data_IF_227871508921
#
_entry.id   IF_227871508921
#
_cell.length_a   1.000
_cell.length_b   1.000
_cell.length_c   1.000
_cell.angle_alpha   90.00
_cell.angle_beta   90.00
_cell.angle_gamma   90.00
#
_symmetry.space_group_name_H-M   'P 1'
#
loop_
_entity.id
_entity.type
_entity.pdbx_description
1 polymer ?
#
# COMPACT_ATOMS: atom_id res chain seq x y z
N UNK A 1 -20.41 15.59 80.67
CA UNK A 1 -18.96 16.46 79.54
C UNK A 1 -18.42 14.97 78.60
N UNK A 2 -19.11 15.20 77.54
CA UNK A 2 -18.43 14.38 75.70
C UNK A 2 -19.23 15.23 75.18
N UNK A 3 -17.50 15.72 74.21
CA UNK A 3 -17.59 16.17 73.37
C UNK A 3 -17.12 15.53 72.03
N UNK A 4 -18.31 15.42 71.41
CA UNK A 4 -18.03 14.66 69.72
C UNK A 4 -17.36 15.66 68.71
N UNK A 5 -16.27 15.68 68.42
CA UNK A 5 -15.85 15.92 67.10
C UNK A 5 -15.84 15.06 65.89
N UNK A 6 -16.90 15.71 64.84
CA UNK A 6 -17.31 15.65 63.47
C UNK A 6 -15.65 16.00 62.77
N UNK A 7 -14.95 15.10 62.12
CA UNK A 7 -13.95 15.25 61.14
C UNK A 7 -14.94 15.19 60.03
N UNK A 8 -14.65 16.40 58.95
CA UNK A 8 -15.70 16.61 57.67
C UNK A 8 -14.01 15.43 56.60
N UNK A 9 -14.44 15.02 56.03
CA UNK A 9 -13.41 14.17 55.18
C UNK A 9 -14.00 15.04 53.50
N UNK A 10 -13.41 15.81 53.21
CA UNK A 10 -13.74 16.79 52.23
C UNK A 10 -12.81 15.62 50.91
N UNK A 11 -13.74 15.43 50.24
CA UNK A 11 -13.22 14.70 48.99
C UNK A 11 -12.79 15.58 47.45
N UNK A 12 -12.02 15.54 47.41
CA UNK A 12 -11.53 16.82 46.24
C UNK A 12 -11.59 15.60 45.07
N UNK A 13 -12.55 16.11 44.23
CA UNK A 13 -12.80 15.60 42.82
C UNK A 13 -11.49 16.13 41.90
N UNK A 14 -10.36 15.50 42.06
CA UNK A 14 -9.23 16.51 40.96
C UNK A 14 -9.48 16.33 39.71
N UNK A 15 -10.06 17.17 39.16
CA UNK A 15 -9.41 16.97 37.43
C UNK A 15 -8.57 16.54 37.12
N UNK A 16 -8.43 15.69 36.60
CA UNK A 16 -7.04 14.72 36.43
C UNK A 16 -6.64 15.62 34.53
N UNK A 17 -6.35 16.32 34.94
CA UNK A 17 -5.96 16.84 33.21
C UNK A 17 -5.15 15.69 32.38
N UNK A 18 -5.70 15.24 31.71
CA UNK A 18 -4.86 13.71 30.55
C UNK A 18 -3.88 14.82 29.86
N UNK A 19 -2.70 14.41 30.11
CA UNK A 19 -1.55 14.98 29.27
C UNK A 19 -1.77 14.92 27.82
N UNK A 20 -1.01 16.05 27.21
CA UNK A 20 -1.43 16.60 25.80
C UNK A 20 -1.22 14.65 24.73
N UNK A 21 -0.43 14.33 25.63
CA UNK A 21 0.49 12.85 24.95
C UNK A 21 -1.08 11.61 24.81
N UNK A 22 -1.89 12.02 25.27
CA UNK A 22 -3.28 10.72 25.66
C UNK A 22 -4.32 11.33 25.10
N UNK A 23 -3.85 12.78 23.87
CA UNK A 23 -4.99 12.86 23.78
C UNK A 23 -5.38 12.16 21.91
N UNK A 24 -5.52 11.04 22.05
CA UNK A 24 -5.61 10.35 20.59
C UNK A 24 -6.76 10.08 19.91
N UNK A 25 -7.94 10.34 20.46
CA UNK A 25 -9.52 10.51 20.15
C UNK A 25 -10.45 11.15 20.61
N UNK A 26 -10.84 12.45 20.13
CA UNK A 26 -12.41 13.11 20.05
C UNK A 26 -14.00 12.85 20.08
N UNK A 27 -14.82 12.22 20.92
CA UNK A 27 -15.64 12.13 20.50
C UNK A 27 -16.63 13.25 20.19
N UNK A 28 -17.41 13.09 19.43
CA UNK A 28 -18.70 14.32 18.71
C UNK A 28 -19.85 13.67 19.29
N UNK A 29 -20.61 14.56 19.95
CA UNK A 29 -21.64 14.74 20.54
C UNK A 29 -22.84 14.98 19.73
N UNK A 30 -24.31 14.01 19.41
CA UNK A 30 -25.35 14.86 19.04
C UNK A 30 -25.82 13.41 17.80
N UNK A 31 -27.00 14.31 16.77
CA UNK A 31 -27.48 13.18 16.03
C UNK A 31 -26.92 12.14 15.06
N UNK A 32 -25.18 12.62 15.02
CA UNK A 32 -24.43 12.16 13.94
C UNK A 32 -23.40 11.47 14.84
N UNK A 33 -23.04 10.62 15.74
CA UNK A 33 -22.13 10.74 16.82
C UNK A 33 -20.95 9.85 15.37
N UNK A 34 -20.00 10.41 15.82
CA UNK A 34 -18.51 10.65 15.22
C UNK A 34 -17.46 10.80 16.17
N UNK A 35 -15.98 10.39 15.74
CA UNK A 35 -15.12 9.95 16.62
C UNK A 35 -14.00 10.93 15.40
N UNK A 36 -13.18 11.92 15.61
CA UNK A 36 -11.88 12.18 15.39
C UNK A 36 -10.86 11.52 16.30
N UNK A 37 -10.01 10.68 15.46
CA UNK A 37 -8.69 10.02 15.74
C UNK A 37 -7.71 10.42 15.33
N UNK A 38 -6.50 10.10 16.02
CA UNK A 38 -4.93 10.90 16.10
C UNK A 38 -4.73 9.45 15.20
N UNK A 39 -4.32 9.37 13.91
CA UNK A 39 -3.96 8.11 12.95
C UNK A 39 -2.33 7.64 13.02
N UNK A 40 -1.78 8.64 13.84
CA UNK A 40 -0.23 8.98 14.01
C UNK A 40 0.30 10.59 12.98
N UNK A 41 1.58 10.98 12.89
CA UNK A 41 2.30 11.66 12.08
C UNK A 41 1.52 12.75 11.93
N UNK A 42 0.50 13.13 12.76
CA UNK A 42 0.05 14.68 12.27
C UNK A 42 -1.24 14.04 10.95
N UNK A 43 -2.00 13.23 11.16
CA UNK A 43 -2.70 12.65 9.97
C UNK A 43 -4.30 12.61 11.36
N UNK A 44 -5.00 12.84 10.92
CA UNK A 44 -6.16 12.66 12.33
C UNK A 44 -8.03 12.14 10.81
N UNK A 45 -8.55 11.67 11.70
CA UNK A 45 -10.07 10.95 10.80
C UNK A 45 -10.55 11.31 11.51
N UNK A 46 -12.18 12.07 10.96
CA UNK A 46 -13.51 11.81 11.95
C UNK A 46 -13.87 10.68 10.71
N UNK A 47 -14.33 9.40 11.81
CA UNK A 47 -15.26 8.52 11.16
C UNK A 47 -16.51 8.81 11.84
N UNK A 48 -17.66 8.19 10.94
CA UNK A 48 -18.95 7.96 11.69
C UNK A 48 -19.12 6.53 11.68
N UNK A 49 -20.23 6.26 12.29
CA UNK A 49 -21.34 4.85 12.32
C UNK A 49 -21.39 3.93 11.26
N UNK A 50 -22.34 5.22 10.25
CA UNK A 50 -22.09 4.63 8.37
C UNK A 50 -20.60 4.25 7.70
N UNK A 51 -19.85 4.90 8.05
CA UNK A 51 -18.58 4.07 7.75
C UNK A 51 -18.08 5.28 7.15
N UNK A 52 -18.51 6.56 6.67
CA UNK A 52 -18.23 7.81 6.86
C UNK A 52 -16.80 8.71 7.19
N UNK A 53 -15.76 8.78 6.44
CA UNK A 53 -14.54 9.12 7.16
C UNK A 53 -13.86 10.65 5.71
N UNK A 54 -13.41 11.52 7.26
CA UNK A 54 -13.13 12.67 6.25
C UNK A 54 -11.39 13.03 7.21
N UNK A 55 -10.35 13.15 6.22
CA UNK A 55 -9.40 13.45 6.54
C UNK A 55 -8.94 15.24 7.31
N UNK A 56 -7.83 15.02 7.82
CA UNK A 56 -7.30 16.32 8.40
C UNK A 56 -6.08 16.27 8.83
N UNK A 57 -5.04 16.99 8.74
CA UNK A 57 -3.86 17.57 9.11
C UNK A 57 -4.11 18.31 10.77
N UNK A 58 -2.83 18.05 11.35
CA UNK A 58 -2.51 18.81 12.72
C UNK A 58 -2.01 19.91 12.63
N UNK A 59 -2.14 20.97 12.68
CA UNK A 59 -1.81 22.12 12.80
C UNK A 59 -1.24 22.72 14.19
N UNK A 60 -1.80 22.28 15.31
CA UNK A 60 -0.83 22.40 16.47
C UNK A 60 -1.71 21.54 17.67
N UNK A 61 -0.94 21.20 18.49
CA UNK A 61 -1.89 20.57 20.16
C UNK A 61 -0.96 21.48 21.00
N UNK A 62 -2.23 21.91 21.66
CA UNK A 62 -1.66 22.31 23.33
C UNK A 62 -2.06 21.56 24.54
N UNK A 63 -1.66 21.92 25.61
CA UNK A 63 -2.32 21.20 26.45
C UNK A 63 -4.07 21.39 26.80
N UNK A 64 -4.64 22.21 26.20
CA UNK A 64 -6.38 22.80 26.23
C UNK A 64 -6.51 22.06 24.61
N UNK A 65 -6.02 21.35 23.63
CA UNK A 65 -6.81 20.88 23.09
C UNK A 65 -5.61 20.55 21.30
N UNK A 66 -6.88 19.93 20.79
CA UNK A 66 -5.78 19.91 19.09
C UNK A 66 -6.44 20.62 18.08
N UNK A 67 -5.96 21.56 17.58
CA UNK A 67 -6.00 22.28 16.06
C UNK A 67 -5.67 21.36 14.73
N UNK A 68 -6.84 20.88 14.20
CA UNK A 68 -6.81 20.02 13.23
C UNK A 68 -7.27 21.19 11.63
N UNK A 69 -7.10 20.89 10.33
CA UNK A 69 -7.13 21.19 9.04
C UNK A 69 -7.27 20.27 7.89
N UNK A 70 -8.67 20.56 7.55
CA UNK A 70 -8.69 19.96 6.01
C UNK A 70 -8.42 21.38 4.65
N UNK A 71 -7.50 21.29 4.32
CA UNK A 71 -6.65 22.50 3.73
C UNK A 71 -7.30 22.28 2.33
N UNK A 72 -8.06 21.52 1.71
CA UNK A 72 -8.80 21.24 0.26
C UNK A 72 -10.02 22.34 0.49
N UNK A 73 -10.62 21.61 2.13
CA UNK A 73 -12.02 22.98 2.09
C UNK A 73 -11.60 23.76 2.53
N UNK A 74 -10.85 24.02 3.27
CA UNK A 74 -10.53 25.31 4.00
C UNK A 74 -11.15 25.14 5.25
N UNK A 75 -11.43 24.22 5.85
CA UNK A 75 -11.84 23.78 7.46
C UNK A 75 -11.09 23.54 8.43
N UNK A 76 -11.02 24.12 9.34
CA UNK A 76 -9.89 23.76 10.80
C UNK A 76 -11.04 23.70 11.85
N UNK A 77 -10.79 22.78 12.39
CA UNK A 77 -11.08 22.51 13.71
C UNK A 77 -10.92 22.61 14.80
N UNK A 78 -11.10 23.43 15.99
CA UNK A 78 -10.26 23.16 17.27
C UNK A 78 -10.94 22.40 18.36
N UNK A 79 -10.47 20.79 18.58
CA UNK A 79 -10.93 20.09 19.73
C UNK A 79 -10.73 20.29 20.93
N UNK A 80 -11.44 20.92 21.80
CA UNK A 80 -11.08 20.90 23.27
C UNK A 80 -12.16 19.96 24.22
N UNK A 81 -11.45 20.54 25.28
CA UNK A 81 -11.86 18.99 26.53
C UNK A 81 -13.33 18.96 26.09
N UNK A 82 -14.27 19.56 26.10
CA UNK A 82 -15.77 19.57 26.25
C UNK A 82 -16.34 19.98 25.07
N UNK A 83 -15.79 20.54 23.67
CA UNK A 83 -16.44 21.18 22.79
C UNK A 83 -15.27 21.21 21.92
N UNK A 84 -15.90 21.43 20.49
CA UNK A 84 -15.10 21.44 19.26
C UNK A 84 -15.24 23.26 18.58
N UNK A 85 -14.62 23.97 18.16
CA UNK A 85 -14.52 25.46 17.20
C UNK A 85 -14.28 25.09 15.99
N UNK A 86 -15.30 25.84 14.93
CA UNK A 86 -14.81 25.57 13.41
C UNK A 86 -14.63 26.94 12.91
N UNK A 87 -13.75 26.88 11.96
CA UNK A 87 -13.17 28.00 11.09
C UNK A 87 -13.12 27.51 9.80
N UNK A 88 -13.88 28.34 8.76
CA UNK A 88 -14.15 27.94 7.49
C UNK A 88 -13.97 29.14 6.55
N UNK A 89 -13.00 28.79 5.64
CA UNK A 89 -12.61 29.84 5.02
C UNK A 89 -11.61 30.92 5.27
N UNK A 90 -10.86 30.43 6.49
CA UNK A 90 -9.80 31.48 7.30
C UNK A 90 -11.03 32.32 8.25
N UNK A 91 -11.72 32.06 8.40
CA UNK A 91 -13.17 33.20 8.73
C UNK A 91 -12.50 32.99 10.86
N UNK A 92 -13.06 33.51 11.55
CA UNK A 92 -12.75 33.48 12.73
C UNK A 92 -13.60 32.05 13.46
N UNK A 93 -12.83 31.59 14.36
CA UNK A 93 -13.90 30.21 14.87
C UNK A 93 -15.04 30.40 16.07
N UNK A 94 -15.83 29.59 15.55
CA UNK A 94 -17.03 29.45 16.24
C UNK A 94 -17.32 28.45 16.85
N UNK A 95 -18.23 28.48 18.26
CA UNK A 95 -18.28 27.40 18.43
C UNK A 95 -19.63 26.21 17.60
N UNK A 96 -18.68 24.86 17.66
CA UNK A 96 -19.53 24.00 16.49
C UNK A 96 -20.59 23.16 17.01
N UNK A 97 -19.82 22.50 18.12
CA UNK A 97 -20.89 20.75 18.36
C UNK A 97 -20.10 20.64 20.47
N UNK A 98 -20.64 19.96 20.75
CA UNK A 98 -19.98 19.58 22.01
C UNK A 98 -19.31 18.09 21.90
N UNK A 99 -18.74 17.54 22.52
CA UNK A 99 -17.83 16.54 22.95
C UNK A 99 -16.44 16.40 23.92
N UNK A 100 -15.89 14.94 24.12
CA UNK A 100 -15.36 14.95 24.77
C UNK A 100 -13.90 13.79 24.37
N UNK A 101 -12.90 14.48 25.15
CA UNK A 101 -12.03 13.16 25.09
C UNK A 101 -12.48 11.54 25.37
N UNK A 102 -11.76 10.81 24.03
CA UNK A 102 -12.28 9.08 24.10
C UNK A 102 -10.74 8.57 24.86
N UNK A 103 -10.85 7.45 25.22
CA UNK A 103 -9.68 6.75 25.08
C UNK A 103 -9.64 5.49 24.14
N UNK A 104 -8.38 5.50 23.33
CA UNK A 104 -8.13 4.32 22.75
C UNK A 104 -9.33 2.64 22.52
N UNK A 105 -8.68 2.53 23.82
CA UNK A 105 -9.33 1.13 24.21
C UNK A 105 -10.77 1.56 24.70
N UNK A 106 -11.64 2.55 24.61
CA UNK A 106 -13.07 2.65 24.95
C UNK A 106 -13.91 2.91 23.46
N UNK A 107 -12.92 3.08 22.28
CA UNK A 107 -13.54 3.60 20.97
C UNK A 107 -14.54 2.13 20.53
N UNK A 108 -15.79 2.64 20.18
CA UNK A 108 -16.52 1.78 19.21
C UNK A 108 -15.45 0.96 18.33
N UNK A 109 -16.04 -0.12 17.26
CA UNK A 109 -15.22 -0.95 16.37
C UNK A 109 -14.96 -0.12 15.42
N UNK A 110 -15.79 0.97 14.74
CA UNK A 110 -16.11 1.27 13.75
C UNK A 110 -15.10 2.68 13.80
N UNK A 111 -14.55 3.19 14.93
CA UNK A 111 -13.60 4.21 14.98
C UNK A 111 -12.47 3.73 15.67
N UNK A 112 -12.41 2.23 16.01
CA UNK A 112 -10.65 2.06 16.32
C UNK A 112 -10.13 1.79 14.98
N UNK A 113 -8.67 2.20 14.96
CA UNK A 113 -7.90 2.30 13.57
C UNK A 113 -6.55 2.32 14.09
N UNK A 114 -6.06 1.24 13.31
CA UNK A 114 -4.71 1.14 13.20
C UNK A 114 -3.58 1.98 12.86
N UNK A 115 -2.66 2.19 14.13
CA UNK A 115 -1.63 3.29 14.17
C UNK A 115 -0.76 3.28 12.95
N UNK A 116 -0.26 4.04 12.05
CA UNK A 116 0.80 3.97 11.22
C UNK A 116 1.88 3.80 12.08
N UNK A 117 2.79 2.41 11.54
CA UNK A 117 3.77 1.67 12.51
C UNK A 117 4.56 1.32 11.31
N UNK A 118 4.59 1.56 10.06
CA UNK A 118 5.01 1.34 9.18
C UNK A 118 5.71 -0.37 8.63
N UNK A 119 4.58 -1.35 9.58
CA UNK A 119 4.60 -2.39 9.17
C UNK A 119 3.46 -3.15 8.13
N UNK A 120 3.97 -4.43 7.54
CA UNK A 120 2.93 -4.87 6.79
C UNK A 120 1.67 -5.13 7.00
N UNK A 121 0.16 -5.31 6.73
CA UNK A 121 -0.75 -6.12 7.37
C UNK A 121 -1.26 -7.16 5.84
N UNK A 122 -1.62 -8.58 6.74
CA UNK A 122 -1.66 -9.80 5.98
C UNK A 122 -2.84 -9.89 6.13
N UNK A 123 -3.93 -9.77 5.57
CA UNK A 123 -5.07 -10.62 5.27
C UNK A 123 -5.85 -12.05 4.71
N UNK A 124 -6.25 -12.73 5.08
CA UNK A 124 -6.85 -14.06 4.56
C UNK A 124 -8.39 -13.79 4.56
N UNK A 125 -8.95 -13.50 3.80
CA UNK A 125 -10.61 -12.49 3.37
C UNK A 125 -11.59 -14.25 2.98
N UNK A 126 -12.44 -14.42 3.79
CA UNK A 126 -13.10 -15.81 3.18
C UNK A 126 -14.62 -15.55 3.41
N UNK A 127 -15.43 -15.18 2.60
CA UNK A 127 -16.69 -15.29 2.04
C UNK A 127 -17.35 -16.08 3.37
N UNK A 128 -18.46 -16.25 3.29
CA UNK A 128 -19.29 -16.99 4.13
C UNK A 128 -20.35 -18.15 3.15
N UNK A 129 -19.95 -18.50 2.31
CA UNK A 129 -19.99 -19.54 1.66
C UNK A 129 -18.78 -20.86 1.34
N UNK A 130 -17.82 -20.48 1.86
CA UNK A 130 -15.88 -20.98 2.23
C UNK A 130 -15.66 -21.26 3.42
N UNK A 131 -14.73 -22.25 3.71
CA UNK A 131 -14.18 -21.99 5.03
C UNK A 131 -12.66 -21.73 4.86
N UNK A 132 -12.13 -21.45 5.47
CA UNK A 132 -10.44 -21.15 5.62
C UNK A 132 -9.75 -21.71 5.06
N UNK A 133 -8.64 -22.41 4.01
CA UNK A 133 -7.77 -23.60 3.97
C UNK A 133 -7.32 -23.83 5.30
N UNK A 134 -6.97 -25.12 5.30
CA UNK A 134 -5.96 -25.39 6.52
C UNK A 134 -4.59 -25.08 6.18
N UNK A 135 -4.35 -24.72 7.34
CA UNK A 135 -2.69 -23.95 7.22
C UNK A 135 -2.39 -22.65 6.53
N UNK A 136 -3.67 -22.39 6.47
CA UNK A 136 -3.70 -20.41 5.80
C UNK A 136 -2.02 -19.87 6.31
N UNK A 137 -2.46 -19.54 7.59
CA UNK A 137 -1.24 -18.60 8.24
C UNK A 137 -0.19 -19.35 7.36
N UNK A 138 0.73 -20.68 7.69
CA UNK A 138 1.74 -21.01 7.32
C UNK A 138 1.86 -20.46 6.43
N UNK A 139 0.90 -20.92 5.06
CA UNK A 139 1.03 -20.62 3.56
C UNK A 139 1.57 -19.27 2.90
N UNK A 140 0.61 -18.73 4.22
CA UNK A 140 0.74 -17.02 3.63
C UNK A 140 1.90 -16.85 3.97
N UNK A 141 2.63 -17.37 5.59
CA UNK A 141 3.59 -16.88 5.90
C UNK A 141 5.11 -17.62 4.94
N UNK A 142 4.81 -18.61 4.21
CA UNK A 142 5.65 -19.47 3.78
C UNK A 142 6.08 -18.80 2.28
N UNK A 143 4.61 -18.31 1.69
CA UNK A 143 4.75 -17.06 0.40
C UNK A 143 5.38 -15.75 0.59
N UNK A 144 4.98 -15.36 1.82
CA UNK A 144 5.67 -14.05 2.06
C UNK A 144 7.04 -13.66 2.32
N UNK A 145 7.53 -15.16 2.86
CA UNK A 145 8.87 -14.83 3.05
C UNK A 145 9.40 -15.21 1.47
N UNK A 146 9.09 -15.71 0.22
CA UNK A 146 9.97 -15.70 -0.75
C UNK A 146 9.90 -14.24 -1.02
N UNK A 147 8.51 -13.69 -1.31
CA UNK A 147 8.33 -12.17 -1.74
C UNK A 147 9.45 -11.42 -0.77
N UNK A 148 9.77 -11.18 0.40
CA UNK A 148 10.52 -10.79 1.31
C UNK A 148 11.42 -10.86 1.16
N UNK A 149 12.50 -12.21 0.66
CA UNK A 149 13.54 -12.45 0.09
C UNK A 149 13.87 -12.04 -1.15
N UNK A 150 13.20 -11.66 -2.01
CA UNK A 150 13.51 -10.69 -3.48
C UNK A 150 13.46 -9.56 -3.05
N UNK A 151 13.53 -9.00 -2.58
CA UNK A 151 13.19 -7.55 -1.98
C UNK A 151 14.83 -7.51 -1.58
N UNK A 152 15.39 -8.14 -0.13
CA UNK A 152 16.33 -8.18 0.36
C UNK A 152 17.52 -8.63 -0.49
N UNK A 153 17.55 -9.59 -1.24
CA UNK A 153 18.38 -10.51 -2.54
C UNK A 153 18.57 -8.46 -3.58
N UNK A 154 18.01 -7.96 -4.03
CA UNK A 154 17.64 -6.72 -4.87
C UNK A 154 18.20 -6.21 -4.03
N UNK A 155 18.58 -5.72 -3.11
CA UNK A 155 19.11 -4.45 -2.02
C UNK A 155 20.67 -4.73 -1.93
N UNK A 156 20.28 -5.96 -1.27
CA UNK A 156 22.05 -6.25 -0.59
C UNK A 156 22.89 -6.58 -2.26
N UNK A 157 22.62 -6.89 -3.68
CA UNK A 157 23.14 -6.89 -4.50
C UNK A 157 23.79 -5.94 -4.80
N UNK A 158 22.97 -4.45 -4.45
CA UNK A 158 23.37 -2.96 -5.22
C UNK A 158 23.67 -2.57 -3.74
N UNK A 159 23.91 -3.09 -2.45
CA UNK A 159 24.79 -2.01 -1.25
C UNK A 159 23.92 -1.53 -0.41
N UNK A 160 22.15 -1.61 -0.83
CA UNK A 160 21.54 -0.99 -0.02
C UNK A 160 20.89 -2.00 1.29
N UNK A 161 20.40 -1.20 2.24
CA UNK A 161 20.28 -1.47 3.56
C UNK A 161 19.07 -2.78 3.23
N UNK A 162 19.35 -3.62 3.20
CA UNK A 162 18.00 -5.42 3.02
C UNK A 162 17.21 -5.83 4.26
N UNK A 163 16.83 -4.59 4.64
CA UNK A 163 15.81 -4.96 5.62
C UNK A 163 14.50 -5.94 5.49
N UNK A 164 13.96 -5.41 4.58
CA UNK A 164 12.88 -5.99 3.64
C UNK A 164 11.59 -5.31 4.26
N UNK A 165 10.38 -5.77 3.94
CA UNK A 165 9.28 -5.57 4.54
C UNK A 165 9.36 -6.33 6.26
N UNK A 166 8.73 -5.27 6.74
CA UNK A 166 8.49 -5.39 8.18
C UNK A 166 7.47 -5.74 8.27
N UNK A 167 6.98 -6.97 8.70
CA UNK A 167 5.10 -8.16 8.83
C UNK A 167 4.55 -7.43 10.37
N UNK A 168 3.73 -6.82 10.59
CA UNK A 168 3.31 -7.36 11.94
C UNK A 168 3.23 -8.66 12.69
N UNK A 169 3.79 -8.51 13.29
CA UNK A 169 3.77 -9.91 14.34
C UNK A 169 3.01 -9.75 15.64
N UNK A 170 2.59 -10.96 15.61
CA UNK A 170 2.77 -11.74 17.24
C UNK A 170 3.35 -11.70 18.87
N UNK A 171 3.19 -11.71 19.88
CA UNK A 171 4.29 -11.67 20.59
C UNK A 171 5.74 -12.69 20.60
N UNK A 172 5.02 -13.78 19.48
CA UNK A 172 6.91 -14.57 19.75
C UNK A 172 7.05 -13.96 18.31
N UNK A 173 6.81 -13.41 17.48
CA UNK A 173 7.69 -12.76 16.55
C UNK A 173 7.12 -13.17 15.17
N UNK A 174 5.86 -13.65 14.88
CA UNK A 174 5.88 -14.72 13.80
C UNK A 174 4.33 -13.81 13.23
N UNK A 175 4.40 -13.64 11.89
CA UNK A 175 3.56 -12.76 11.35
C UNK A 175 2.29 -12.83 11.33
N UNK A 176 1.29 -11.88 11.73
CA UNK A 176 -0.32 -11.85 12.20
C UNK A 176 -0.80 -12.08 10.31
N UNK A 177 -1.26 -13.02 10.82
CA UNK A 177 -2.48 -13.36 8.97
C UNK A 177 -4.04 -12.67 9.38
N UNK A 178 -4.47 -11.45 9.73
CA UNK A 178 -5.74 -11.44 10.16
C UNK A 178 -7.10 -12.12 9.39
N UNK A 179 -7.72 -13.32 9.55
CA UNK A 179 -8.54 -13.86 8.92
C UNK A 179 -9.86 -12.87 9.29
N UNK A 180 -10.41 -12.75 7.67
CA UNK A 180 -11.53 -11.83 8.02
C UNK A 180 -12.23 -11.90 6.86
N UNK A 181 -13.68 -12.54 7.86
CA UNK A 181 -15.30 -12.99 7.52
C UNK A 181 -15.94 -12.05 6.50
N UNK A 182 -16.15 -12.50 5.67
CA UNK A 182 -17.20 -11.53 4.52
C UNK A 182 -18.36 -11.82 4.99
N UNK A 183 -19.59 -10.65 4.72
CA UNK A 183 -20.90 -10.85 4.88
C UNK A 183 -21.58 -11.36 3.85
N UNK A 184 -20.79 -11.55 2.67
CA UNK A 184 -21.15 -11.98 1.80
C UNK A 184 -20.84 -13.39 0.78
N UNK A 185 -21.68 -14.28 0.24
CA UNK A 185 -20.76 -15.65 -0.69
C UNK A 185 -19.87 -15.17 -1.68
N UNK A 186 -18.86 -15.85 -2.17
CA UNK A 186 -17.72 -15.53 -2.83
C UNK A 186 -18.60 -15.22 -4.38
N UNK A 187 -19.38 -15.02 -4.91
CA UNK A 187 -20.23 -14.74 -6.09
C UNK A 187 -20.21 -13.42 -5.70
N UNK A 188 -20.27 -12.56 -4.72
CA UNK A 188 -20.74 -11.26 -4.60
C UNK A 188 -19.72 -10.44 -4.85
N UNK A 189 -18.60 -11.19 -4.13
CA UNK A 189 -17.13 -10.51 -4.34
C UNK A 189 -16.44 -10.11 -5.91
N UNK A 190 -16.78 -11.07 -6.23
CA UNK A 190 -15.74 -11.51 -7.26
C UNK A 190 -16.84 -11.49 -8.63
N UNK A 191 -18.27 -11.09 -8.79
CA UNK A 191 -18.62 -10.31 -9.87
C UNK A 191 -19.30 -11.41 -10.74
N UNK A 192 -19.32 -12.57 -10.40
CA UNK A 192 -19.61 -13.98 -10.81
C UNK A 192 -20.72 -13.58 -11.69
N UNK A 193 -20.90 -13.93 -13.19
CA UNK A 193 -20.09 -14.55 -13.88
C UNK A 193 -19.46 -14.15 -14.55
N UNK A 194 -19.22 -12.26 -14.81
CA UNK A 194 -18.77 -11.37 -15.48
C UNK A 194 -17.41 -11.43 -15.44
N UNK A 195 -17.15 -11.65 -13.91
CA UNK A 195 -15.87 -11.38 -13.41
C UNK A 195 -15.40 -9.93 -13.58
N UNK A 196 -14.98 -8.95 -12.73
CA UNK A 196 -14.32 -7.51 -12.72
C UNK A 196 -13.06 -7.47 -11.29
N UNK A 197 -12.50 -7.16 -11.73
CA UNK A 197 -11.08 -7.61 -10.23
C UNK A 197 -11.42 -5.80 -9.52
N UNK A 198 -11.29 -4.95 -10.54
CA UNK A 198 -12.23 -3.74 -9.64
C UNK A 198 -13.25 -3.99 -9.50
N UNK A 199 -14.06 -4.52 -9.59
CA UNK A 199 -15.62 -4.20 -9.19
C UNK A 199 -15.33 -5.18 -7.67
N UNK A 200 -14.32 -6.47 -8.13
CA UNK A 200 -13.80 -7.35 -6.64
C UNK A 200 -12.86 -6.11 -5.83
N UNK A 201 -12.28 -5.46 -5.59
CA UNK A 201 -11.72 -4.32 -4.82
C UNK A 201 -12.87 -3.88 -4.18
N UNK A 202 -13.65 -3.39 -5.09
CA UNK A 202 -14.80 -2.41 -4.35
C UNK A 202 -15.55 -2.72 -3.75
N UNK A 203 -15.95 -4.22 -3.57
CA UNK A 203 -16.80 -5.21 -2.69
C UNK A 203 -16.32 -5.61 -1.26
N UNK A 204 -14.82 -5.87 -1.23
CA UNK A 204 -13.52 -6.43 -0.56
C UNK A 204 -13.45 -5.03 0.60
N UNK A 205 -12.73 -4.05 -0.01
CA UNK A 205 -12.06 -2.85 0.54
C UNK A 205 -13.22 -2.02 1.88
N UNK A 206 -14.41 -2.29 1.88
CA UNK A 206 -15.63 -2.02 2.87
C UNK A 206 -15.52 -3.26 3.95
N UNK A 207 -15.17 -4.29 4.03
CA UNK A 207 -15.24 -5.40 4.68
C UNK A 207 -14.14 -5.60 5.94
N UNK A 208 -12.67 -4.83 5.15
CA UNK A 208 -11.59 -4.88 5.78
C UNK A 208 -11.66 -4.26 7.19
N UNK A 209 -11.88 -4.23 8.20
CA UNK A 209 -11.93 -3.67 9.74
C UNK A 209 -10.34 -2.30 9.75
N UNK A 210 -11.02 -1.38 9.39
CA UNK A 210 -9.81 -0.32 9.96
C UNK A 210 -8.85 -0.47 11.17
N UNK A 211 -9.16 -1.14 12.14
CA UNK A 211 -8.25 -1.93 13.28
C UNK A 211 -7.71 -2.44 13.13
N UNK A 212 -7.42 -3.27 11.54
CA UNK A 212 -6.45 -4.01 11.41
C UNK A 212 -5.36 -3.47 10.31
N UNK A 213 -5.88 -2.20 9.87
CA UNK A 213 -5.16 -0.90 8.83
C UNK A 213 -5.55 -0.47 7.84
N UNK A 214 -5.24 -0.04 7.13
CA UNK A 214 -5.92 0.52 6.00
C UNK A 214 -5.01 1.22 5.00
N UNK A 215 -5.18 0.66 3.64
CA UNK A 215 -4.60 0.98 2.52
C UNK A 215 -3.67 2.36 2.30
N UNK A 216 -4.28 3.71 2.65
CA UNK A 216 -3.45 4.66 2.94
C UNK A 216 -2.57 4.94 3.66
N UNK A 217 -2.55 4.24 4.76
CA UNK A 217 -1.60 4.20 6.07
C UNK A 217 -1.09 2.94 6.51
N UNK A 218 -0.94 2.01 5.39
CA UNK A 218 -0.42 0.83 5.96
C UNK A 218 -0.43 0.05 4.16
N UNK A 219 0.47 -0.88 4.08
CA UNK A 219 0.58 -1.75 3.24
C UNK A 219 -0.13 -2.99 3.63
N UNK A 220 -1.37 -3.33 2.59
CA UNK A 220 -2.30 -3.91 3.13
C UNK A 220 -2.06 -5.34 2.00
N UNK A 221 -1.58 -6.50 2.50
CA UNK A 221 -1.92 -7.44 1.32
C UNK A 221 -2.86 -8.58 1.90
N UNK A 222 -4.09 -8.53 0.86
CA UNK A 222 -5.36 -9.30 0.98
C UNK A 222 -5.09 -10.79 -0.21
N UNK A 223 -4.96 -11.90 0.02
CA UNK A 223 -5.75 -13.47 -0.20
C UNK A 223 -7.19 -13.29 -0.01
N UNK A 224 -7.51 -13.51 -1.05
CA UNK A 224 -8.95 -13.41 -1.03
C UNK A 224 -9.52 -14.74 -1.52
N UNK A 225 -10.62 -15.46 -0.72
CA UNK A 225 -10.63 -17.17 -1.19
C UNK A 225 -12.53 -17.01 -2.12
N UNK A 226 -12.05 -16.06 -2.75
CA UNK A 226 -13.19 -14.90 -3.79
C UNK A 226 -13.17 -16.09 -5.48
N UNK A 227 -12.59 -17.12 -5.93
CA UNK A 227 -12.28 -17.37 -6.69
C UNK A 227 -12.92 -18.50 -7.21
N UNK A 228 -13.95 -18.96 -8.27
CA UNK A 228 -14.57 -20.35 -8.38
C UNK A 228 -13.69 -21.65 -9.23
N UNK A 229 -14.30 -22.48 -8.73
CA UNK A 229 -13.40 -23.96 -8.89
C UNK A 229 -13.63 -24.53 -9.99
N UNK A 230 -14.81 -23.57 -11.18
CA UNK A 230 -15.13 -24.32 -12.56
C UNK A 230 -14.07 -24.28 -13.74
N UNK A 231 -14.56 -25.08 -14.67
CA UNK A 231 -13.50 -25.19 -15.71
C UNK A 231 -13.34 -23.76 -16.03
N UNK A 232 -12.06 -23.68 -16.12
CA UNK A 232 -11.48 -22.86 -17.04
C UNK A 232 -10.38 -22.83 -17.61
N UNK A 233 -9.70 -22.56 -18.82
CA UNK A 233 -8.39 -23.19 -19.50
C UNK A 233 -7.49 -22.85 -19.20
N UNK A 234 -7.38 -21.10 -18.22
CA UNK A 234 -6.53 -20.37 -17.27
C UNK A 234 -6.79 -20.50 -15.70
N UNK A 235 -5.42 -21.16 -15.08
CA UNK A 235 -5.65 -20.65 -13.67
C UNK A 235 -7.19 -20.99 -13.13
N UNK A 236 -7.56 -20.22 -11.64
CA UNK A 236 -9.23 -19.42 -12.01
C UNK A 236 -9.95 -18.85 -12.19
N UNK A 237 -11.05 -18.74 -12.26
CA UNK A 237 -12.56 -17.87 -12.51
C UNK A 237 -12.50 -17.03 -11.53
N UNK A 238 -12.66 -15.64 -11.61
CA UNK A 238 -12.09 -14.71 -10.53
C UNK A 238 -11.49 -14.40 -9.86
N UNK A 239 -10.04 -14.89 -10.53
CA UNK A 239 -8.79 -14.35 -9.50
C UNK A 239 -8.81 -13.60 -9.87
N UNK A 240 -8.16 -12.87 -8.83
CA UNK A 240 -7.37 -11.55 -8.96
C UNK A 240 -5.97 -11.49 -8.60
N UNK A 241 -5.00 -10.59 -9.16
CA UNK A 241 -3.77 -9.93 -8.78
C UNK A 241 -3.68 -8.48 -9.67
N UNK A 242 -4.25 -7.64 -8.36
CA UNK A 242 -3.81 -6.20 -8.58
C UNK A 242 -3.10 -5.45 -7.08
N UNK A 243 -2.44 -4.74 -7.80
CA UNK A 243 -1.48 -3.46 -6.48
C UNK A 243 -2.10 -2.31 -7.04
N UNK A 244 -1.77 -1.33 -5.92
CA UNK A 244 -1.83 0.05 -6.25
C UNK A 244 -1.37 0.81 -4.93
N UNK A 245 -0.24 1.86 -5.51
CA UNK A 245 0.26 2.73 -4.37
C UNK A 245 -1.02 3.68 -3.93
N UNK A 246 -0.91 4.16 -2.42
CA UNK A 246 -1.73 5.45 -2.21
C UNK A 246 -1.32 6.18 -1.34
N UNK A 247 -0.21 6.25 -0.88
CA UNK A 247 0.33 6.94 -0.23
C UNK A 247 2.39 6.77 0.82
N UNK A 248 3.02 7.47 0.90
CA UNK A 248 4.17 6.97 1.25
C UNK A 248 4.63 6.20 2.24
N UNK A 249 3.33 5.76 2.67
CA UNK A 249 2.98 4.95 3.85
C UNK A 249 2.09 3.83 3.85
N UNK A 250 1.61 3.61 2.54
CA UNK A 250 0.62 2.81 2.07
C UNK A 250 0.08 2.35 1.22
N UNK A 251 -0.30 1.41 0.41
CA UNK A 251 -0.78 0.75 -0.53
C UNK A 251 -1.57 -0.80 -0.67
N UNK A 252 -2.33 -1.26 -1.70
CA UNK A 252 -2.78 -2.40 -1.35
C UNK A 252 -2.05 -3.38 -2.44
N UNK A 253 -2.11 -4.49 -2.13
CA UNK A 253 -1.98 -5.35 -3.13
C UNK A 253 -3.01 -7.02 -2.64
N UNK A 254 -3.74 -7.35 -3.71
CA UNK A 254 -5.03 -8.20 -3.66
C UNK A 254 -4.66 -9.50 -4.55
N UNK A 255 -4.82 -10.66 -4.39
CA UNK A 255 -4.30 -11.93 -4.66
C UNK A 255 -5.41 -12.95 -4.84
N UNK A 256 -5.92 -13.70 -4.93
CA UNK A 256 -6.88 -14.94 -5.20
C UNK A 256 -6.18 -15.58 -4.27
N UNK A 257 -6.69 -16.21 -3.37
CA UNK A 257 -6.18 -17.53 -2.68
C UNK A 257 -5.82 -18.97 -2.92
N UNK A 258 -6.29 -18.83 -4.28
CA UNK A 258 -6.34 -20.66 -5.04
C UNK A 258 -4.61 -20.51 -5.10
N UNK A 259 -3.54 -19.11 -5.03
CA UNK A 259 -2.07 -19.64 -4.73
C UNK A 259 -2.07 -20.22 -3.85
N UNK A 260 -3.04 -20.51 -2.70
CA UNK A 260 -2.87 -21.15 -1.25
C UNK A 260 -2.99 -22.73 -1.16
N UNK A 261 -3.91 -23.66 -2.36
CA UNK A 261 -4.10 -24.53 -2.16
C UNK A 261 -2.31 -25.37 -2.57
N UNK A 262 -2.78 -26.74 -1.90
CA UNK A 262 -1.84 -27.36 -1.03
C UNK A 262 -1.00 -27.99 -2.22
N UNK A 263 -1.24 -28.32 -3.37
CA UNK A 263 -0.30 -28.62 -4.49
C UNK A 263 0.36 -26.93 -5.50
N UNK A 264 0.09 -25.54 -4.30
CA UNK A 264 0.90 -24.60 -5.05
C UNK A 264 1.37 -24.07 -3.97
N UNK A 265 1.34 -24.21 -2.76
CA UNK A 265 1.69 -23.39 -1.48
C UNK A 265 1.78 -24.11 0.02
N UNK A 266 3.14 -24.89 -0.29
CA UNK A 266 3.38 -25.35 1.21
C UNK A 266 3.50 -24.94 2.44
N UNK A 267 3.60 -24.94 3.72
CA UNK A 267 3.18 -24.56 5.08
C UNK A 267 4.83 -24.31 5.67
N UNK A 268 5.69 -24.77 4.63
CA UNK A 268 7.43 -24.42 5.21
C UNK A 268 8.30 -23.99 4.20
N UNK A 269 8.96 -23.11 4.12
CA UNK A 269 9.73 -23.03 2.91
C UNK A 269 10.71 -24.21 2.53
N UNK A 270 11.22 -24.94 3.00
CA UNK A 270 12.27 -26.23 2.26
C UNK A 270 11.07 -27.37 1.62
N UNK A 271 9.70 -27.45 1.82
CA UNK A 271 8.53 -27.92 0.98
C UNK A 271 8.52 -27.04 -0.06
N UNK A 272 8.29 -25.64 -0.28
CA UNK A 272 8.02 -24.74 -1.19
C UNK A 272 8.90 -24.89 -1.86
N UNK A 273 10.72 -24.71 -1.89
CA UNK A 273 11.37 -25.02 -2.73
C UNK A 273 11.16 -26.31 -3.34
N UNK A 274 10.71 -27.55 -3.22
CA UNK A 274 10.68 -28.65 -3.94
C UNK A 274 9.45 -28.68 -4.64
N UNK A 275 8.60 -27.60 -4.72
CA UNK A 275 7.21 -27.29 -5.42
C UNK A 275 7.86 -26.42 -6.66
N UNK A 276 8.56 -25.44 -6.26
CA UNK A 276 9.17 -24.89 -7.47
C UNK A 276 9.77 -25.54 -8.45
N UNK A 277 10.07 -26.54 -8.39
CA UNK A 277 11.11 -27.40 -8.95
C UNK A 277 9.99 -29.03 -9.50
N UNK A 278 8.92 -28.69 -9.50
CA UNK A 278 7.62 -29.58 -9.37
C UNK A 278 7.14 -29.83 -11.03
N UNK A 279 7.63 -30.65 -11.55
CA UNK A 279 7.70 -30.92 -13.13
C UNK A 279 5.92 -31.69 -13.37
N UNK A 280 5.11 -31.35 -12.61
CA UNK A 280 3.67 -32.48 -12.31
C UNK A 280 2.83 -31.43 -13.29
N UNK A 281 2.11 -31.98 -14.62
CA UNK A 281 1.39 -31.06 -15.00
C UNK A 281 0.27 -30.89 -14.22
N UNK A 282 -0.59 -29.60 -14.25
CA UNK A 282 -1.97 -29.78 -13.95
C UNK A 282 -2.92 -29.82 -15.32
N UNK A 283 -3.41 -31.17 -15.09
CA UNK A 283 -4.19 -31.34 -16.35
C UNK A 283 -5.35 -30.33 -16.61
N UNK A 284 -5.75 -30.22 -17.78
CA UNK A 284 -6.60 -29.45 -18.10
C UNK A 284 -6.50 -27.88 -17.81
N UNK A 285 -5.17 -27.45 -17.14
CA UNK A 285 -5.21 -26.35 -16.85
C UNK A 285 -3.68 -25.43 -17.69
N UNK A 286 -3.77 -24.25 -17.80
CA UNK A 286 -2.43 -23.43 -18.24
C UNK A 286 -2.04 -22.59 -17.68
N UNK A 287 -0.90 -22.41 -17.53
CA UNK A 287 -0.16 -21.53 -16.19
C UNK A 287 -0.50 -20.01 -17.64
N UNK A 288 -0.43 -18.72 -17.02
CA UNK A 288 -0.85 -17.78 -17.78
C UNK A 288 -0.24 -17.46 -18.95
N UNK A 289 1.14 -17.02 -18.14
CA UNK A 289 2.70 -17.01 -18.84
C UNK A 289 3.38 -17.21 -19.74
N UNK A 290 2.78 -19.11 -19.78
CA UNK A 290 3.13 -19.97 -20.66
C UNK A 290 2.32 -20.71 -21.59
N UNK A 291 1.14 -20.33 -21.68
CA UNK A 291 0.11 -20.59 -23.00
C UNK A 291 -0.05 -21.64 -23.71
N UNK A 292 0.29 -22.73 -22.69
CA UNK A 292 0.42 -24.13 -22.78
C UNK A 292 -0.45 -25.03 -21.73
N UNK A 293 -1.24 -25.71 -22.27
CA UNK A 293 -2.08 -26.82 -21.76
C UNK A 293 -1.64 -27.54 -20.93
N UNK A 294 -1.99 -28.22 -19.61
CA UNK A 294 -1.54 -29.13 -19.41
C UNK A 294 -0.08 -28.45 -18.52
N UNK A 295 0.03 -27.15 -18.26
CA UNK A 295 1.39 -26.43 -18.15
C UNK A 295 1.60 -27.00 -16.39
N UNK A 296 3.09 -27.51 -16.26
CA UNK A 296 3.65 -27.85 -15.13
C UNK A 296 3.25 -27.56 -13.45
N UNK A 297 3.34 -27.86 -12.55
CA UNK A 297 3.05 -26.92 -11.68
C UNK A 297 3.83 -25.84 -10.90
N UNK A 298 5.11 -26.06 -11.66
CA UNK A 298 5.92 -25.10 -10.71
C UNK A 298 5.53 -23.52 -11.81
N UNK A 299 5.19 -23.71 -13.10
CA UNK A 299 4.30 -22.43 -13.62
C UNK A 299 3.77 -21.99 -13.04
N UNK A 300 2.47 -22.54 -12.53
CA UNK A 300 1.22 -22.00 -11.95
C UNK A 300 1.98 -21.59 -10.32
N UNK A 301 3.11 -21.41 -9.58
CA UNK A 301 3.73 -21.48 -8.61
C UNK A 301 4.53 -19.85 -8.69
N UNK A 302 5.20 -19.84 -9.91
CA UNK A 302 5.93 -18.85 -10.80
C UNK A 302 4.72 -17.45 -10.68
N UNK A 303 3.70 -17.98 -11.73
CA UNK A 303 2.19 -17.47 -11.96
C UNK A 303 1.98 -16.74 -10.67
N UNK A 304 1.66 -17.50 -9.61
CA UNK A 304 1.23 -17.08 -8.39
C UNK A 304 1.62 -15.85 -7.55
N UNK A 305 3.37 -16.65 -6.79
CA UNK A 305 4.14 -16.21 -5.89
C UNK A 305 4.96 -14.78 -6.67
N UNK A 306 5.31 -14.94 -8.08
CA UNK A 306 5.71 -13.79 -9.07
C UNK A 306 4.60 -12.73 -8.88
N UNK A 307 3.63 -12.83 -9.37
CA UNK A 307 2.35 -12.12 -9.20
C UNK A 307 2.38 -11.30 -7.86
N UNK A 308 2.65 -12.47 -6.50
CA UNK A 308 2.50 -11.41 -5.32
C UNK A 308 3.79 -10.41 -5.06
N UNK A 309 4.78 -10.65 -5.65
CA UNK A 309 5.98 -9.55 -5.79
C UNK A 309 5.68 -9.11 -6.32
N UNK A 310 5.14 -9.15 -7.97
CA UNK A 310 5.05 -7.44 -8.80
C UNK A 310 3.96 -6.73 -8.59
N UNK A 311 2.82 -7.08 -7.99
CA UNK A 311 1.66 -6.33 -7.11
C UNK A 311 1.65 -5.63 -5.69
N UNK A 312 3.15 -6.31 -4.88
CA UNK A 312 3.50 -5.60 -3.92
C UNK A 312 4.62 -4.62 -4.26
N UNK A 313 5.01 -4.63 -5.51
CA UNK A 313 5.79 -3.55 -6.31
C UNK A 313 5.02 -2.55 -6.33
N UNK A 314 3.96 -2.93 -7.17
CA UNK A 314 2.59 -1.62 -7.76
C UNK A 314 2.24 -1.09 -5.70
N UNK A 315 1.98 -1.97 -5.11
CA UNK A 315 1.58 -1.00 -3.68
C UNK A 315 2.68 -0.32 -2.85
N UNK A 316 3.72 -0.16 -2.98
CA UNK A 316 4.98 0.86 -3.39
C UNK A 316 5.09 1.78 -4.31
N UNK A 317 4.86 1.61 -5.19
CA UNK A 317 4.95 2.66 -6.12
C UNK A 317 4.92 2.91 -7.46
N UNK A 318 5.55 1.32 -7.63
CA UNK A 318 6.58 1.03 -8.74
C UNK A 318 5.11 0.71 -10.28
N UNK A 319 5.59 1.41 -11.48
CA UNK A 319 4.66 1.06 -12.65
C UNK A 319 5.56 0.00 -13.16
N UNK A 320 5.06 -0.61 -14.84
CA UNK A 320 5.42 -1.78 -15.63
C UNK A 320 6.70 -1.42 -16.28
N UNK A 321 7.48 -2.26 -15.94
CA UNK A 321 8.68 -1.90 -16.62
C UNK A 321 9.30 -3.27 -17.52
N UNK A 322 9.11 -3.10 -18.87
CA UNK A 322 9.08 -4.25 -19.69
C UNK A 322 10.31 -4.22 -20.78
N UNK A 323 11.24 -2.94 -20.35
CA UNK A 323 12.54 -2.79 -20.99
C UNK A 323 13.72 -4.35 -21.28
N UNK A 324 13.65 -4.97 -20.25
CA UNK A 324 14.21 -6.41 -20.14
C UNK A 324 12.72 -6.84 -19.30
N UNK A 325 11.72 -7.54 -20.10
CA UNK A 325 10.47 -8.02 -20.16
C UNK A 325 10.25 -9.24 -19.34
N UNK A 326 11.62 -10.01 -19.87
CA UNK A 326 11.83 -11.38 -19.20
C UNK A 326 12.28 -11.15 -18.30
N UNK A 327 12.77 -10.67 -17.60
CA UNK A 327 13.29 -10.92 -16.26
C UNK A 327 13.06 -9.48 -15.81
N UNK A 328 12.72 -8.51 -15.99
CA UNK A 328 11.89 -7.20 -15.00
C UNK A 328 11.10 -7.98 -14.34
N UNK A 329 10.89 -7.92 -13.04
CA UNK A 329 10.16 -8.35 -11.64
C UNK A 329 8.34 -7.20 -12.09
N UNK A 330 8.72 -6.22 -12.31
CA UNK A 330 7.48 -5.55 -13.39
C UNK A 330 7.19 -5.67 -14.25
N UNK A 331 7.67 -5.88 -15.57
CA UNK A 331 7.61 -6.71 -16.68
C UNK A 331 6.68 -8.25 -16.80
N UNK A 332 7.41 -9.07 -17.27
CA UNK A 332 6.79 -10.58 -17.16
C UNK A 332 7.85 -11.33 -16.54
N UNK A 333 8.76 -10.60 -15.71
CA UNK A 333 10.09 -11.40 -15.01
C UNK A 333 9.70 -11.93 -14.02
N UNK A 334 8.76 -11.63 -13.22
CA UNK A 334 7.97 -12.55 -12.69
C UNK A 334 7.68 -13.94 -12.23
N UNK A 335 7.53 -14.14 -13.55
CA UNK A 335 7.26 -15.59 -13.84
C UNK A 335 9.27 -16.60 -13.69
N UNK A 336 9.64 -16.04 -13.37
CA UNK A 336 10.98 -16.51 -13.50
C UNK A 336 11.76 -17.16 -12.32
N UNK A 337 10.83 -17.05 -10.79
CA UNK A 337 11.14 -17.13 -9.61
C UNK A 337 12.23 -18.28 -9.28
N UNK A 338 11.89 -19.36 -9.74
CA UNK A 338 12.45 -20.80 -9.87
C UNK A 338 13.89 -20.49 -10.19
N UNK A 339 14.13 -19.47 -10.49
CA UNK A 339 15.61 -19.22 -11.18
C UNK A 339 16.66 -18.43 -9.91
N UNK A 340 15.70 -17.83 -9.51
CA UNK A 340 16.37 -17.23 -7.94
C UNK A 340 16.39 -18.19 -7.18
N UNK A 341 16.11 -19.51 -7.19
CA UNK A 341 16.32 -20.35 -6.19
C UNK A 341 17.60 -21.09 -6.16
N UNK A 342 17.97 -21.14 -7.45
CA UNK A 342 19.60 -21.43 -7.72
C UNK A 342 20.72 -20.71 -7.34
N UNK A 343 21.69 -21.11 -6.84
CA UNK A 343 22.56 -20.35 -6.71
C UNK A 343 23.70 -19.98 -7.77
N UNK A 344 23.54 -20.97 -9.06
CA UNK A 344 24.29 -20.87 -9.47
C UNK A 344 23.55 -19.74 -10.92
N UNK A 345 22.33 -19.89 -10.65
CA UNK A 345 21.83 -18.17 -11.73
C UNK A 345 22.58 -17.33 -11.77
N UNK A 346 23.37 -16.65 -13.02
CA UNK A 346 23.61 -15.55 -12.62
C UNK A 346 22.73 -14.45 -12.71
N UNK A 347 23.09 -13.15 -12.10
CA UNK A 347 22.01 -12.01 -11.94
C UNK A 347 21.41 -11.69 -13.38
N UNK A 348 21.83 -11.93 -14.55
CA UNK A 348 21.16 -11.45 -15.52
C UNK A 348 20.00 -12.11 -15.89
N UNK A 349 20.64 -13.77 -15.32
CA UNK A 349 19.51 -15.03 -15.49
C UNK A 349 18.65 -14.42 -14.83
N UNK A 350 18.46 -14.04 -13.58
CA UNK A 350 17.38 -13.99 -12.69
C UNK A 350 16.27 -12.53 -12.91
N UNK A 351 14.80 -13.44 -11.85
CA UNK A 351 13.93 -12.62 -12.09
C UNK A 351 14.56 -11.09 -11.25
N UNK A 352 14.32 -10.11 -11.74
CA UNK A 352 14.40 -8.75 -10.99
C UNK A 352 14.67 -7.12 -11.22
N UNK A 353 14.31 -6.77 -10.29
CA UNK A 353 14.10 -5.06 -10.29
C UNK A 353 14.90 -4.51 -11.43
N UNK A 354 14.97 -3.61 -12.06
CA UNK A 354 15.63 -2.14 -12.69
C UNK A 354 16.28 -1.48 -11.94
N UNK A 355 17.09 -1.12 -12.53
CA UNK A 355 17.72 0.15 -11.73
C UNK A 355 17.05 1.34 -11.04
N UNK A 356 16.06 1.46 -12.68
CA UNK A 356 15.04 2.96 -11.84
C UNK A 356 13.86 2.52 -11.44
N UNK A 357 13.38 1.70 -11.27
CA UNK A 357 12.47 0.69 -10.02
C UNK A 357 13.04 0.70 -8.71
N UNK A 358 14.50 0.24 -8.60
CA UNK A 358 15.24 0.08 -7.32
C UNK A 358 15.38 1.21 -6.60
N UNK A 359 15.23 2.49 -7.51
CA UNK A 359 15.79 3.93 -7.08
C UNK A 359 14.63 4.34 -6.51
N UNK A 360 13.05 3.91 -7.03
CA UNK A 360 11.54 3.95 -6.00
C UNK A 360 11.80 3.02 -4.56
N UNK A 361 11.94 2.31 -4.82
CA UNK A 361 11.69 1.40 -3.66
C UNK A 361 12.64 1.51 -2.65
N UNK A 362 14.38 1.79 -3.19
CA UNK A 362 15.42 2.46 -2.14
C UNK A 362 14.65 3.39 -1.13
N UNK A 363 13.58 4.33 -1.55
CA UNK A 363 13.22 5.61 -0.77
C UNK A 363 11.65 5.07 -0.04
N UNK A 364 11.12 3.75 -0.13
CA UNK A 364 10.47 3.21 0.68
C UNK A 364 10.45 3.47 2.38
N UNK A 365 9.08 3.89 2.94
CA UNK A 365 9.36 3.54 4.48
C UNK A 365 9.49 2.50 4.57
N UNK A 366 8.49 1.26 4.47
CA UNK A 366 8.00 0.17 4.50
C UNK A 366 9.63 -0.46 4.19
N UNK A 367 10.40 -0.25 3.28
CA UNK A 367 11.70 -1.51 2.88
C UNK A 367 12.92 -0.36 3.45
N UNK A 368 13.15 0.63 3.23
CA UNK A 368 14.25 1.51 3.89
C UNK A 368 14.70 1.87 5.45
N UNK A 369 15.47 1.58 6.05
CA UNK A 369 15.17 2.33 7.65
C UNK A 369 15.78 3.60 7.60
N UNK A 370 16.39 4.00 6.85
CA UNK A 370 16.95 5.28 6.76
C UNK A 370 16.01 6.52 6.10
N UNK A 371 15.10 6.06 6.06
CA UNK A 371 13.71 6.99 5.38
C UNK A 371 13.58 8.15 6.35
N UNK A 372 13.64 9.55 6.18
CA UNK A 372 12.58 10.40 6.84
C UNK A 372 11.12 10.42 7.52
N UNK A 373 10.88 9.25 8.26
CA UNK A 373 9.47 9.38 8.82
C UNK A 373 8.98 10.65 9.15
N UNK A 374 9.72 11.75 9.67
CA UNK A 374 8.96 13.23 10.15
C UNK A 374 8.99 14.00 8.76
N UNK A 375 9.23 13.63 7.32
CA UNK A 375 8.97 13.98 6.42
C UNK A 375 7.77 13.87 5.81
N UNK A 376 6.86 14.68 5.85
CA UNK A 376 5.35 14.34 4.56
C UNK A 376 4.74 14.85 4.33
N UNK A 377 5.67 15.79 3.40
CA UNK A 377 5.52 17.09 2.36
C UNK A 377 5.83 16.14 1.22
N UNK A 378 5.01 16.28 0.12
CA UNK A 378 5.99 16.13 -0.92
C UNK A 378 6.58 16.43 -1.91
N UNK A 379 7.52 15.99 -2.75
CA UNK A 379 8.30 16.87 -4.06
C UNK A 379 7.85 17.78 -4.80
N UNK A 380 8.32 18.84 -5.08
CA UNK A 380 7.60 19.99 -6.06
C UNK A 380 7.97 19.21 -7.49
N UNK A 381 7.63 19.14 -8.52
CA UNK A 381 8.10 18.87 -10.18
C UNK A 381 7.61 19.34 -10.87
N UNK A 382 8.80 20.39 -11.86
CA UNK A 382 8.05 20.70 -13.40
C UNK A 382 8.75 19.84 -14.56
N UNK A 383 7.88 19.59 -15.43
CA UNK A 383 8.45 18.48 -16.18
C UNK A 383 8.45 19.58 -17.50
N UNK A 384 9.10 19.51 -18.54
CA UNK A 384 8.80 20.05 -20.03
C UNK A 384 9.31 18.51 -21.12
N UNK A 385 8.56 18.46 -22.11
CA UNK A 385 8.22 17.48 -23.06
C UNK A 385 8.56 18.34 -24.63
N UNK A 386 9.55 18.25 -25.20
CA UNK A 386 9.69 18.89 -26.89
C UNK A 386 10.20 17.98 -27.58
N UNK A 387 9.77 18.50 -28.66
CA UNK A 387 10.08 17.17 -30.06
C UNK A 387 11.12 17.50 -30.37
N UNK A 388 12.12 16.32 -30.80
CA UNK A 388 13.14 16.64 -31.37
C UNK A 388 12.79 16.86 -33.11
N UNK A 389 14.49 16.67 -33.55
CA UNK A 389 14.67 16.25 -35.23
C UNK A 389 14.06 15.28 -35.48
N UNK A 390 14.13 14.09 -34.89
CA UNK A 390 14.05 12.69 -34.67
C UNK A 390 12.19 12.13 -34.62
N UNK A 391 12.16 11.76 -35.21
CA UNK A 391 10.77 11.11 -34.85
C UNK A 391 10.72 10.08 -33.95
N UNK A 392 9.18 10.32 -32.96
CA UNK A 392 9.39 9.67 -31.48
C UNK A 392 10.49 9.83 -30.63
N UNK A 393 11.52 11.06 -30.81
CA UNK A 393 12.46 11.27 -29.48
C UNK A 393 11.85 12.55 -29.48
N UNK A 394 11.85 12.89 -28.23
CA UNK A 394 11.63 13.69 -27.36
C UNK A 394 12.90 14.14 -26.12
N UNK A 395 12.73 15.51 -26.07
CA UNK A 395 14.04 15.83 -25.22
C UNK A 395 12.95 16.15 -23.82
N UNK A 396 13.07 15.61 -22.74
CA UNK A 396 12.38 15.74 -21.59
C UNK A 396 13.68 16.72 -20.39
N UNK A 397 12.82 17.87 -19.76
CA UNK A 397 13.53 18.83 -18.54
C UNK A 397 12.58 18.95 -17.48
N UNK A 398 13.46 18.01 -16.70
CA UNK A 398 12.75 18.13 -15.15
C UNK A 398 13.20 19.03 -14.36
N UNK A 399 12.76 19.79 -13.48
CA UNK A 399 13.41 20.01 -12.00
C UNK A 399 12.43 19.73 -11.03
N UNK A 400 13.13 19.08 -10.21
CA UNK A 400 12.54 18.23 -8.67
C UNK A 400 12.99 19.25 -7.12
N UNK A 401 12.09 19.38 -6.37
CA UNK A 401 12.15 20.04 -5.54
C UNK A 401 11.96 19.70 -3.90
N UNK A 402 12.59 19.67 -2.96
CA UNK A 402 12.24 18.99 -1.19
C UNK A 402 12.69 19.56 -0.36
N UNK A 403 11.89 20.19 0.20
CA UNK A 403 12.82 20.75 1.49
C UNK A 403 13.50 19.59 2.81
N UNK A 404 13.57 18.66 2.01
CA UNK A 404 14.17 17.59 2.41
C UNK A 404 15.39 16.73 1.88
N UNK A 405 14.73 16.56 0.42
CA UNK A 405 15.63 15.88 -0.35
C UNK A 405 15.42 15.20 -1.50
N UNK A 406 15.94 15.45 -2.74
CA UNK A 406 15.26 14.41 -3.79
C UNK A 406 15.96 13.40 -3.97
N UNK A 407 15.06 12.21 -4.29
CA UNK A 407 16.06 10.77 -4.92
C UNK A 407 15.70 10.09 -5.49
N UNK A 408 14.78 10.27 -6.19
CA UNK A 408 15.03 9.33 -7.71
C UNK A 408 14.00 9.75 -8.28
N UNK A 409 14.12 9.82 -9.80
CA UNK A 409 13.46 10.10 -10.59
C UNK A 409 13.31 8.77 -11.67
N UNK A 410 11.82 8.59 -12.32
CA UNK A 410 11.39 7.45 -12.96
C UNK A 410 10.50 8.27 -14.20
N UNK A 411 10.94 7.33 -15.52
CA UNK A 411 10.30 8.21 -16.69
C UNK A 411 9.55 6.76 -16.96
N UNK A 412 8.34 6.78 -17.33
CA UNK A 412 7.25 5.70 -17.76
C UNK A 412 6.51 6.16 -19.08
N UNK A 413 6.71 5.86 -20.20
CA UNK A 413 5.31 5.87 -21.10
C UNK A 413 4.46 5.31 -21.35
N UNK A 414 3.32 6.34 -21.24
CA UNK A 414 2.05 5.77 -20.82
C UNK A 414 1.44 5.15 -22.24
N UNK A 415 1.53 5.11 -23.05
CA UNK A 415 1.30 4.98 -24.58
C UNK A 415 1.69 3.74 -24.63
N UNK A 416 3.15 3.35 -23.72
CA UNK A 416 3.54 1.81 -24.16
C UNK A 416 3.34 1.39 -23.03
N UNK A 417 2.87 1.48 -21.78
CA UNK A 417 2.71 1.23 -20.71
C UNK A 417 3.95 0.61 -19.98
N UNK A 418 5.03 1.28 -19.86
CA UNK A 418 6.00 0.98 -19.91
C UNK A 418 7.31 1.89 -18.77
N UNK A 419 7.72 1.76 -18.45
CA UNK A 419 9.12 2.78 -18.15
C UNK A 419 10.09 2.60 -18.93
N UNK A 420 10.39 3.20 -19.66
CA UNK A 420 11.77 4.25 -20.55
C UNK A 420 13.05 4.34 -19.84
N UNK A 421 13.30 5.12 -18.66
CA UNK A 421 14.15 5.63 -18.01
C UNK A 421 13.95 5.72 -16.37
N UNK A 422 15.75 6.08 -16.01
CA UNK A 422 14.75 6.72 -14.76
C UNK A 422 16.87 7.12 -14.24
N UNK A 423 16.76 7.74 -13.30
CA UNK A 423 18.24 8.08 -12.66
C UNK A 423 17.78 8.23 -11.02
N UNK A 424 19.04 8.30 -9.92
CA UNK A 424 18.91 9.04 -8.93
C UNK A 424 18.86 10.58 -8.95
N UNK A 425 18.36 11.26 -7.99
CA UNK A 425 18.48 12.64 -8.00
C UNK A 425 18.83 12.57 -6.13
N UNK A 426 19.98 13.91 -6.44
CA UNK A 426 20.57 14.27 -4.63
C UNK A 426 19.68 15.61 -4.27
N UNK A 427 20.56 16.00 -3.45
CA UNK A 427 19.80 17.71 -2.68
C UNK A 427 18.89 17.78 -2.18
N UNK A 428 18.70 18.96 -1.82
CA UNK A 428 17.10 19.59 -2.36
C UNK A 428 16.61 20.21 -3.13
N UNK A 429 17.34 20.41 -4.44
CA UNK A 429 16.89 20.52 -5.65
C UNK A 429 18.04 19.55 -6.89
N UNK A 430 17.16 18.99 -7.77
CA UNK A 430 18.27 18.62 -8.84
C UNK A 430 17.25 18.76 -9.70
N UNK A 431 17.82 18.62 -11.27
CA UNK A 431 17.27 18.53 -12.45
C UNK A 431 18.25 17.19 -13.45
N UNK A 432 16.92 17.03 -14.52
CA UNK A 432 17.57 16.36 -15.17
C UNK A 432 17.03 16.31 -16.92
N UNK A 433 17.99 16.54 -17.83
CA UNK A 433 17.58 16.54 -18.99
C UNK A 433 18.08 15.48 -19.73
N UNK A 434 17.15 15.00 -20.45
CA UNK A 434 17.53 13.39 -21.65
C UNK A 434 16.73 13.51 -22.93
N UNK A 435 16.97 12.98 -24.04
CA UNK A 435 16.16 12.67 -25.48
C UNK A 435 15.67 11.41 -24.88
N UNK A 436 14.54 10.61 -24.99
CA UNK A 436 13.30 9.64 -24.78
C UNK A 436 12.94 9.36 -26.06
N UNK A 437 13.12 8.21 -26.15
CA UNK A 437 12.08 7.31 -26.87
C UNK A 437 11.09 7.16 -26.64
N UNK A 438 9.93 7.60 -27.53
CA UNK A 438 8.46 7.58 -26.56
C UNK A 438 6.86 7.08 -27.63
N UNK A 439 6.46 6.39 -27.24
CA UNK A 439 4.98 5.89 -28.37
C UNK A 439 4.38 6.86 -28.26
N UNK A 440 3.54 7.21 -29.52
CA UNK A 440 2.51 7.87 -29.99
C UNK A 440 1.68 7.10 -29.76
N UNK A 441 0.29 7.95 -29.45
CA UNK A 441 -1.27 7.53 -29.71
C UNK A 441 -1.70 7.78 -30.65
N UNK A 442 -2.25 6.81 -31.50
CA UNK A 442 -2.22 6.71 -33.11
C UNK A 442 -3.54 7.69 -33.09
N UNK A 443 -4.25 7.25 -32.28
CA UNK A 443 -5.68 7.80 -31.89
C UNK A 443 -6.21 9.16 -32.01
N UNK A 444 -5.24 9.71 -30.58
CA UNK A 444 -5.16 10.28 -30.21
C UNK A 444 -3.78 11.84 -30.56
N UNK A 445 -3.23 10.76 -31.89
CA UNK A 445 -2.01 12.18 -31.92
C UNK A 445 -1.67 13.00 -31.41
N UNK A 446 -0.86 12.16 -29.95
CA UNK A 446 -0.27 13.05 -29.00
C UNK A 446 0.82 11.90 -28.15
N UNK A 447 1.66 11.87 -27.71
CA UNK A 447 2.35 11.39 -26.59
C UNK A 447 2.28 11.41 -25.17
N UNK A 448 2.77 10.62 -24.37
CA UNK A 448 1.92 10.78 -23.21
C UNK A 448 3.49 10.37 -22.12
N UNK A 449 3.90 11.16 -21.19
CA UNK A 449 5.02 10.75 -20.53
C UNK A 449 4.09 11.12 -19.01
N UNK A 450 4.53 10.47 -18.33
CA UNK A 450 4.77 10.13 -16.76
C UNK A 450 5.91 10.15 -16.15
N UNK A 451 6.23 11.01 -15.58
CA UNK A 451 7.57 11.42 -14.45
C UNK A 451 7.26 11.38 -12.70
N UNK A 452 7.72 10.48 -12.40
CA UNK A 452 7.64 10.13 -11.09
C UNK A 452 8.69 10.29 -9.97
N UNK A 453 8.77 11.31 -9.12
CA UNK A 453 9.78 11.70 -8.59
C UNK A 453 9.14 11.25 -6.51
N UNK A 454 10.72 10.94 -5.92
CA UNK A 454 10.65 10.45 -4.94
C UNK A 454 11.32 10.97 -4.12
N UNK A 455 11.12 11.48 -2.78
CA UNK A 455 11.60 12.29 -1.85
C UNK A 455 12.79 11.30 -0.78
N UNK A 456 13.32 11.80 0.04
CA UNK A 456 14.26 11.42 1.32
C UNK A 456 13.00 10.55 2.69
N UNK A 457 11.69 11.28 2.44
CA UNK A 457 10.71 10.54 3.34
C UNK A 457 9.94 9.59 2.31
N UNK A 458 10.03 9.33 1.30
CA UNK A 458 9.42 8.40 0.62
C UNK A 458 7.78 8.87 0.09
N UNK A 459 7.81 9.99 -0.19
CA UNK A 459 6.58 10.07 -0.88
C UNK A 459 6.74 10.75 -2.38
N UNK A 460 6.16 10.45 -3.16
CA UNK A 460 6.29 10.33 -4.82
C UNK A 460 5.09 11.17 -4.90
N UNK A 461 5.51 11.99 -6.08
CA UNK A 461 4.83 13.10 -6.82
C UNK A 461 4.53 11.95 -8.08
N UNK A 462 3.67 12.22 -8.93
CA UNK A 462 3.47 11.67 -10.69
C UNK A 462 2.89 13.38 -11.44
N UNK A 463 3.74 13.47 -12.35
CA UNK A 463 3.17 14.69 -13.82
C UNK A 463 3.20 13.79 -14.92
N UNK A 464 1.93 14.13 -15.44
CA UNK A 464 1.97 13.93 -16.59
C UNK A 464 2.40 14.93 -17.78
N UNK A 465 3.38 14.58 -18.64
CA UNK A 465 3.41 15.79 -19.71
C UNK A 465 2.64 14.84 -20.97
N UNK A 466 1.84 15.64 -21.59
CA UNK A 466 0.99 15.42 -23.05
C UNK A 466 1.04 16.63 -24.15
N UNK A 467 1.76 16.27 -25.32
CA UNK A 467 2.02 16.66 -26.19
C UNK A 467 1.84 15.94 -27.56
N UNK A 468 1.17 17.26 -28.32
CA UNK A 468 0.71 16.86 -29.43
C UNK A 468 1.91 16.17 -30.62
N UNK A 469 1.19 15.35 -31.51
CA UNK A 469 2.36 14.58 -32.54
C UNK A 469 2.32 15.81 -34.05
N UNK A 470 3.19 15.84 -34.70
CA UNK A 470 2.94 16.79 -35.86
C UNK A 470 2.63 15.86 -36.97
#
# INVERSE_FOLDING_TARGET
MFRFSWFLLLVGLGWQTLCAAELSAWKKQGDNESYFIDSGSGKWLEVDAKGGSIRFEELQRKENGVEIIDRRRQIKIWLKPNQAELSVGGGPYQRWVTGDWAKADTLPEFAKISPIDHKVRLIYFVPTDREPKPGYREKINTLMHFVNETYKYEFRRRGLPDRGLVFQTDDEGTPIVHLVRGKHPAKYYNGAPNYDPYFQLRQLKPEIPRSIGSESTHLVITFAETYDDGPHIFEWPGGIALGGWRSADGGTANFSAWVLQDMFCATTIAEQEKLFQDPTPIEGRTALGNGRPNSPRYEFIEDGFGAVIHEVGHALGLPHDQRDDRHYIMGNGFRKMKENLSPDTPVSGRARFSDANTGILASSRLLNPEVDLADNAGPQLEVKLEPTDKPSIYQVSIQAKDDRGVKAVLYYDDVRGSVVDGKPLEGVEDEDQRTLELRADDQKKEVRLQVKVIDQGGNIITVQAVRPTS
#
